data_IF_777640491932
#
_entry.id   IF_777640491932
#
_cell.length_a   1.000
_cell.length_b   1.000
_cell.length_c   1.000
_cell.angle_alpha   90.00
_cell.angle_beta   90.00
_cell.angle_gamma   90.00
#
_symmetry.space_group_name_H-M   'P 1'
#
loop_
_entity.id
_entity.type
_entity.pdbx_description
1 polymer ?
#
# COMPACT_ATOMS: atom_id res chain seq x y z
N UNK A 1 71.19 7.84 -14.36
CA UNK A 1 70.59 8.55 -13.37
C UNK A 1 69.25 8.67 -13.87
N UNK A 2 68.01 8.09 -13.84
CA UNK A 2 66.97 7.74 -14.56
C UNK A 2 66.03 8.07 -13.45
N UNK A 3 65.36 9.13 -13.48
CA UNK A 3 63.78 9.28 -12.94
C UNK A 3 62.45 9.06 -13.28
N UNK A 4 62.14 7.62 -13.18
CA UNK A 4 60.50 7.16 -12.53
C UNK A 4 59.98 8.31 -12.35
N UNK A 5 59.00 8.69 -12.93
CA UNK A 5 58.20 9.40 -12.93
C UNK A 5 56.52 8.29 -12.72
N UNK A 6 56.51 8.17 -11.19
CA UNK A 6 55.05 7.22 -11.11
C UNK A 6 53.84 8.42 -11.47
N UNK A 7 52.89 7.36 -12.34
CA UNK A 7 51.95 8.33 -12.31
C UNK A 7 50.65 7.59 -11.49
N UNK A 8 50.41 8.37 -10.66
CA UNK A 8 49.12 7.87 -9.77
C UNK A 8 48.22 8.02 -10.64
N UNK A 9 47.48 7.09 -10.83
CA UNK A 9 46.08 7.16 -11.59
C UNK A 9 44.61 6.78 -10.20
N UNK A 10 44.67 8.03 -9.81
CA UNK A 10 43.33 8.64 -8.89
C UNK A 10 42.01 7.74 -9.75
N UNK A 11 41.53 6.64 -9.26
CA UNK A 11 40.38 6.47 -10.07
C UNK A 11 39.35 6.81 -8.90
N UNK A 12 39.08 7.56 -9.60
CA UNK A 12 37.59 8.22 -8.71
C UNK A 12 36.78 7.87 -9.20
N UNK A 13 35.96 6.97 -7.68
CA UNK A 13 34.82 5.96 -7.82
C UNK A 13 33.81 6.43 -8.09
N UNK A 14 33.31 6.96 -8.79
CA UNK A 14 31.57 7.52 -9.03
C UNK A 14 30.64 6.89 -8.19
N UNK A 15 30.68 7.62 -7.22
CA UNK A 15 29.72 6.63 -6.12
C UNK A 15 28.11 7.62 -6.94
N UNK A 16 27.51 6.20 -7.52
CA UNK A 16 26.21 6.88 -7.48
C UNK A 16 25.38 7.38 -6.91
N UNK A 17 25.12 8.50 -7.18
CA UNK A 17 24.21 9.62 -5.96
C UNK A 17 23.16 9.00 -6.36
N UNK A 18 22.58 8.32 -5.40
CA UNK A 18 20.79 7.57 -5.43
C UNK A 18 19.98 9.25 -5.52
N UNK A 19 19.84 9.32 -6.58
CA UNK A 19 18.75 10.89 -6.47
C UNK A 19 17.48 10.44 -5.50
N UNK A 20 17.48 11.07 -4.42
CA UNK A 20 16.32 11.48 -3.87
C UNK A 20 15.14 11.72 -4.70
N UNK A 21 13.93 11.04 -4.13
CA UNK A 21 12.49 11.42 -5.08
C UNK A 21 12.22 12.75 -4.26
N UNK A 22 11.65 13.65 -5.21
CA UNK A 22 11.36 15.22 -4.91
C UNK A 22 10.32 15.17 -3.94
N UNK A 23 10.60 16.01 -3.02
CA UNK A 23 9.43 15.79 -1.88
C UNK A 23 8.46 16.32 -1.95
N UNK A 24 7.46 15.44 -1.61
CA UNK A 24 5.97 15.99 -1.60
C UNK A 24 5.88 16.83 -0.85
N UNK A 25 5.07 17.97 -1.39
CA UNK A 25 4.34 19.20 -0.59
C UNK A 25 3.66 18.42 0.34
N UNK A 26 3.51 19.72 1.76
CA UNK A 26 2.35 18.64 2.37
C UNK A 26 1.17 18.70 2.04
N UNK A 27 0.84 19.95 1.19
CA UNK A 27 -0.85 19.81 0.45
C UNK A 27 -1.28 18.64 -0.45
N UNK A 28 0.12 18.35 -1.20
CA UNK A 28 0.03 17.31 -2.20
C UNK A 28 -0.38 15.97 -1.07
N UNK A 29 0.31 15.75 -0.81
CA UNK A 29 0.18 14.33 0.96
C UNK A 29 -1.02 14.60 1.07
N UNK A 30 -1.31 15.66 1.46
CA UNK A 30 -3.29 16.05 2.21
C UNK A 30 -3.75 15.39 1.30
N UNK A 31 -3.67 16.07 -0.25
CA UNK A 31 -4.27 15.36 -1.38
C UNK A 31 -5.07 14.13 -1.90
N UNK A 32 -4.03 13.23 -1.36
CA UNK A 32 -3.87 12.06 -1.58
C UNK A 32 -4.18 11.49 -0.83
N UNK A 33 -4.37 11.54 0.66
CA UNK A 33 -4.48 10.79 1.51
C UNK A 33 -6.24 11.01 1.77
N UNK A 34 -6.82 12.13 1.40
CA UNK A 34 -7.91 12.89 1.63
C UNK A 34 -8.25 12.05 0.15
N UNK A 35 -8.47 12.18 -1.13
CA UNK A 35 -8.67 10.86 -1.85
C UNK A 35 -8.86 10.01 -1.63
N UNK A 36 -8.36 9.20 -1.20
CA UNK A 36 -8.19 7.75 -0.84
C UNK A 36 -9.37 7.59 0.33
N UNK A 37 -8.96 8.35 1.72
CA UNK A 37 -10.28 8.61 2.61
C UNK A 37 -11.99 8.66 1.68
N UNK A 38 -11.87 9.35 0.72
CA UNK A 38 -13.38 9.90 -0.14
C UNK A 38 -13.70 8.85 -0.79
N UNK A 39 -12.56 7.82 -1.19
CA UNK A 39 -12.74 6.64 -2.18
C UNK A 39 -13.50 5.62 -1.05
N UNK A 40 -12.87 5.15 -0.56
CA UNK A 40 -13.23 4.51 0.75
C UNK A 40 -14.83 4.64 1.40
N UNK A 41 -14.84 5.64 1.52
CA UNK A 41 -16.43 6.57 1.56
C UNK A 41 -17.75 6.29 0.54
N UNK A 42 -17.16 6.86 -0.34
CA UNK A 42 -17.81 6.24 -1.53
C UNK A 42 -18.03 5.08 -1.80
N UNK A 43 -17.06 3.99 -1.78
CA UNK A 43 -17.31 2.51 -1.93
C UNK A 43 -18.35 1.88 -0.81
N UNK A 44 -17.90 2.52 0.20
CA UNK A 44 -19.13 2.16 1.43
C UNK A 44 -20.45 2.67 1.37
N UNK A 45 -20.53 4.11 0.85
CA UNK A 45 -22.24 4.82 0.41
C UNK A 45 -22.82 3.94 -0.57
N UNK A 46 -22.31 3.56 -1.50
CA UNK A 46 -22.35 3.00 -3.09
C UNK A 46 -23.14 1.61 -2.59
N UNK A 47 -22.58 0.80 -1.59
CA UNK A 47 -22.32 -0.42 -1.09
C UNK A 47 -24.16 -0.58 -0.56
N UNK A 48 -23.62 0.37 0.75
CA UNK A 48 -24.78 0.49 1.76
C UNK A 48 -26.04 1.20 0.86
N UNK A 49 -25.97 2.20 0.11
CA UNK A 49 -27.37 2.86 -0.23
C UNK A 49 -27.63 2.68 -1.83
N UNK A 50 -26.99 2.22 -2.64
CA UNK A 50 -27.44 2.14 -3.90
C UNK A 50 -27.09 0.08 -3.60
N UNK A 51 -26.92 -0.56 -2.97
CA UNK A 51 -27.17 -2.08 -2.97
C UNK A 51 -27.53 -2.20 -2.06
N UNK A 52 -27.65 -1.67 -0.82
CA UNK A 52 -28.14 -2.15 0.42
C UNK A 52 -27.51 -3.54 1.07
N UNK A 53 -26.02 -3.76 0.55
CA UNK A 53 -25.27 -4.43 1.60
C UNK A 53 -24.32 -3.88 1.97
N UNK A 54 -23.29 -4.85 3.06
CA UNK A 54 -22.66 -4.61 3.75
C UNK A 54 -21.87 -5.64 4.24
N UNK A 55 -20.90 -5.09 5.18
CA UNK A 55 -19.87 -6.40 4.89
C UNK A 55 -20.17 -7.34 5.74
N UNK A 56 -21.23 -7.19 6.61
CA UNK A 56 -21.77 -8.03 7.46
C UNK A 56 -22.40 -8.76 6.76
N UNK A 57 -23.52 -8.74 5.98
CA UNK A 57 -24.48 -9.53 5.30
C UNK A 57 -23.34 -10.13 3.82
N UNK A 58 -22.99 -9.42 3.11
CA UNK A 58 -22.16 -9.66 2.02
C UNK A 58 -20.80 -9.03 1.80
N UNK A 59 -20.05 -9.32 2.29
CA UNK A 59 -19.10 -8.98 2.48
C UNK A 59 -17.97 -9.01 1.21
N UNK A 60 -18.05 -10.52 0.30
CA UNK A 60 -17.42 -10.69 -0.82
C UNK A 60 -17.78 -9.32 -1.53
N UNK A 61 -19.17 -8.71 -1.39
CA UNK A 61 -19.52 -7.69 -2.77
C UNK A 61 -19.04 -6.75 -2.43
N UNK A 62 -19.33 -6.16 -0.33
CA UNK A 62 -18.72 -4.93 -0.22
C UNK A 62 -17.25 -4.85 -0.28
N UNK A 63 -16.17 -5.62 -0.19
CA UNK A 63 -14.89 -6.01 -0.93
C UNK A 63 -14.81 -5.67 -2.12
N UNK A 64 -15.50 -5.65 -3.15
CA UNK A 64 -15.39 -5.98 -4.31
C UNK A 64 -15.74 -4.39 -4.41
N UNK A 65 -16.43 -3.77 -4.30
CA UNK A 65 -16.77 -2.29 -4.55
C UNK A 65 -15.72 -1.54 -3.85
N UNK A 66 -15.14 -2.06 -2.68
CA UNK A 66 -14.28 -1.04 -2.06
C UNK A 66 -12.49 -1.23 -2.86
N UNK A 67 -12.43 -1.87 -3.20
CA UNK A 67 -10.91 -2.60 -4.32
C UNK A 67 -11.36 -2.16 -5.63
N UNK A 68 -12.52 -2.31 -5.99
CA UNK A 68 -12.50 -1.53 -7.49
C UNK A 68 -12.77 -0.10 -7.44
N UNK A 69 -13.26 0.69 -6.81
CA UNK A 69 -13.63 1.67 -6.18
C UNK A 69 -12.33 2.92 -6.16
N UNK A 70 -11.12 1.79 -5.13
CA UNK A 70 -9.99 2.19 -4.76
C UNK A 70 -9.28 2.17 -5.63
N UNK A 71 -9.08 1.69 -6.31
CA UNK A 71 -7.89 0.67 -7.38
C UNK A 71 -7.59 1.94 -8.27
N UNK A 72 -8.65 2.40 -8.83
CA UNK A 72 -8.26 3.76 -10.43
C UNK A 72 -7.53 4.62 -9.62
N UNK A 73 -8.19 5.74 -8.07
CA UNK A 73 -7.85 6.46 -7.29
C UNK A 73 -6.38 6.41 -6.75
N UNK A 74 -5.76 5.07 -6.23
CA UNK A 74 -4.68 4.61 -6.13
C UNK A 74 -3.41 4.83 -7.21
N UNK A 75 -3.81 3.99 -8.28
CA UNK A 75 -3.05 3.84 -9.76
C UNK A 75 -2.93 5.36 -10.22
N UNK A 76 -3.94 5.77 -10.01
CA UNK A 76 -3.74 7.65 -10.77
C UNK A 76 -2.98 8.25 -9.79
N UNK A 77 -2.97 8.08 -8.45
CA UNK A 77 -2.48 9.20 -8.14
C UNK A 77 -0.95 8.91 -7.59
N UNK A 78 -0.71 7.09 -7.11
CA UNK A 78 0.67 7.24 -6.77
C UNK A 78 1.77 7.18 -8.42
N UNK A 79 1.12 6.42 -9.30
CA UNK A 79 1.48 7.18 -11.09
C UNK A 79 2.37 8.42 -10.84
N UNK A 80 1.66 9.88 -10.34
CA UNK A 80 2.24 10.42 -10.62
C UNK A 80 3.75 11.15 -9.88
N UNK A 81 3.88 10.49 -8.54
CA UNK A 81 4.87 10.55 -7.67
C UNK A 81 6.37 9.58 -7.85
N UNK A 82 5.88 8.58 -9.35
CA UNK A 82 6.39 7.31 -9.71
C UNK A 82 8.57 8.59 -9.43
N UNK A 83 9.38 7.03 -8.72
CA UNK A 83 10.32 7.61 -8.75
C UNK A 83 11.03 7.32 -10.26
N UNK A 84 12.44 8.71 -10.45
CA UNK A 84 12.80 8.68 -11.62
C UNK A 84 12.03 8.68 -12.82
N UNK A 85 11.32 10.37 -12.80
CA UNK A 85 10.36 11.11 -13.72
C UNK A 85 10.94 10.93 -15.26
N UNK A 86 12.46 10.80 -15.38
CA UNK A 86 12.99 10.99 -16.44
C UNK A 86 13.14 9.60 -17.08
N UNK A 87 13.14 8.63 -16.63
CA UNK A 87 13.47 7.02 -17.08
C UNK A 87 12.27 6.14 -17.24
N UNK A 88 11.02 6.81 -16.61
CA UNK A 88 9.77 6.24 -15.92
C UNK A 88 8.82 7.03 -16.80
N UNK A 89 8.12 6.72 -17.64
CA UNK A 89 6.78 7.32 -18.67
C UNK A 89 5.60 7.16 -17.33
N UNK A 90 4.91 8.14 -17.59
CA UNK A 90 3.49 8.02 -16.27
C UNK A 90 2.82 6.41 -16.62
N UNK A 91 2.68 6.23 -17.87
CA UNK A 91 1.80 4.74 -18.30
C UNK A 91 2.48 3.54 -18.52
N UNK A 92 3.44 3.29 -17.96
CA UNK A 92 4.54 2.26 -17.33
C UNK A 92 4.15 2.39 -16.24
N UNK A 93 4.64 3.59 -15.18
CA UNK A 93 3.82 3.23 -13.80
C UNK A 93 2.58 3.15 -13.47
N UNK A 94 1.46 3.19 -14.35
CA UNK A 94 0.09 2.82 -14.35
C UNK A 94 0.54 1.41 -14.75
N UNK A 95 1.18 0.83 -15.63
CA UNK A 95 0.89 -0.42 -16.04
C UNK A 95 1.50 -1.28 -14.77
N UNK A 96 2.90 -0.61 -14.08
CA UNK A 96 3.44 -1.22 -12.46
C UNK A 96 2.02 -1.89 -11.77
N UNK A 97 1.30 -0.58 -11.73
CA UNK A 97 0.49 -0.72 -10.96
C UNK A 97 -1.03 -1.39 -11.08
N UNK A 98 -1.17 -1.70 -12.25
CA UNK A 98 -2.22 -2.73 -12.66
C UNK A 98 -1.33 -4.50 -12.45
N UNK A 99 -0.08 -4.54 -12.81
CA UNK A 99 0.74 -5.65 -12.85
C UNK A 99 0.66 -5.99 -10.95
N UNK A 100 1.05 -5.03 -10.86
CA UNK A 100 1.44 -4.99 -8.50
C UNK A 100 -0.60 -5.44 -8.29
N UNK A 101 -1.45 -5.37 -8.24
CA UNK A 101 -2.96 -6.03 -8.53
C UNK A 101 -2.72 -7.47 -8.28
N UNK A 102 -2.33 -8.24 -9.20
CA UNK A 102 -2.57 -10.09 -8.75
C UNK A 102 -1.32 -10.37 -8.17
N UNK A 103 -0.41 -10.20 -8.04
CA UNK A 103 1.32 -10.30 -7.85
C UNK A 103 0.67 -10.22 -5.89
N UNK A 104 0.24 -8.76 -5.52
CA UNK A 104 -0.03 -8.34 -4.26
C UNK A 104 -1.26 -9.09 -3.81
N UNK A 105 -2.51 -9.16 -4.52
CA UNK A 105 -3.43 -10.37 -4.13
C UNK A 105 -2.52 -11.89 -3.48
N UNK A 106 -2.49 -12.34 -4.77
CA UNK A 106 -1.48 -13.40 -4.65
C UNK A 106 -0.89 -13.86 -3.54
N UNK A 107 0.02 -12.24 -3.05
CA UNK A 107 0.67 -12.73 -1.62
C UNK A 107 0.24 -12.77 -0.64
N UNK A 108 -1.26 -11.90 -0.70
CA UNK A 108 -2.45 -11.32 0.45
C UNK A 108 -2.99 -12.73 0.48
N UNK A 109 -2.84 -13.47 -0.15
CA UNK A 109 -3.93 -14.17 -0.15
C UNK A 109 -2.98 -15.08 0.20
N UNK A 110 -2.22 -16.23 -0.39
CA UNK A 110 -1.37 -17.27 0.38
C UNK A 110 -0.85 -17.02 1.69
N UNK A 111 -0.43 -15.29 2.25
CA UNK A 111 -0.63 -15.02 3.72
C UNK A 111 -1.85 -15.46 4.43
N UNK A 112 -2.65 -14.87 4.13
CA UNK A 112 -4.08 -15.40 4.55
C UNK A 112 -4.17 -17.03 4.89
N UNK A 113 -4.26 -17.65 3.88
CA UNK A 113 -3.97 -18.77 3.95
C UNK A 113 -2.84 -19.83 5.07
N UNK A 114 -2.01 -18.90 5.53
CA UNK A 114 -0.72 -19.95 5.88
C UNK A 114 -1.55 -19.42 7.40
N UNK A 115 -2.28 -18.40 7.49
CA UNK A 115 -2.66 -18.04 8.63
C UNK A 115 -3.80 -18.73 9.12
N UNK A 116 -4.32 -19.44 8.79
CA UNK A 116 -5.51 -19.70 8.65
C UNK A 116 -6.89 -19.78 8.13
N UNK A 117 -6.75 -18.67 7.54
CA UNK A 117 -7.63 -18.29 6.49
C UNK A 117 -8.86 -19.84 6.25
N UNK A 118 -10.39 -19.60 6.14
CA UNK A 118 -10.91 -20.72 5.17
C UNK A 118 -10.51 -20.52 3.67
N UNK A 119 -10.27 -22.28 3.20
CA UNK A 119 -10.01 -22.31 1.77
C UNK A 119 -11.05 -22.93 1.27
N UNK A 120 -12.51 -23.22 1.96
CA UNK A 120 -13.39 -24.14 0.98
C UNK A 120 -14.06 -23.49 0.37
N UNK A 121 -15.12 -23.61 -1.10
CA UNK A 121 -15.98 -22.56 -2.02
C UNK A 121 -16.05 -21.60 -1.55
N UNK A 122 -16.96 -22.01 -0.33
CA UNK A 122 -17.90 -20.39 -0.25
C UNK A 122 -17.17 -19.43 0.84
N UNK A 123 -15.88 -19.13 1.00
CA UNK A 123 -15.18 -18.68 1.54
C UNK A 123 -13.60 -18.20 0.24
N UNK A 124 -13.79 -19.04 -0.69
CA UNK A 124 -13.11 -18.43 -1.39
C UNK A 124 -12.76 -17.13 -2.05
N UNK A 125 -13.82 -16.84 -2.37
CA UNK A 125 -14.56 -15.30 -3.33
C UNK A 125 -14.27 -14.21 -2.45
N UNK A 126 -14.24 -14.15 -1.07
CA UNK A 126 -14.80 -13.51 0.34
C UNK A 126 -13.02 -13.53 0.76
N UNK A 127 -12.04 -14.35 0.76
CA UNK A 127 -10.84 -14.33 0.63
C UNK A 127 -10.07 -13.57 -0.47
N UNK A 128 -10.31 -13.97 -1.79
CA UNK A 128 -10.05 -13.36 -2.86
C UNK A 128 -10.53 -11.67 -3.01
N UNK A 129 -11.52 -11.27 -2.58
CA UNK A 129 -12.04 -9.61 -2.64
C UNK A 129 -11.14 -9.30 -1.26
N UNK A 130 -10.86 -9.83 -0.28
CA UNK A 130 -9.86 -9.12 0.94
C UNK A 130 -8.84 -9.49 0.40
N UNK A 131 -8.01 -10.23 -0.47
CA UNK A 131 -6.34 -10.27 -0.88
C UNK A 131 -6.27 -9.23 -1.75
N UNK A 132 -7.43 -8.70 -2.57
CA UNK A 132 -7.44 -7.31 -3.60
C UNK A 132 -7.60 -6.50 -3.10
N UNK A 133 -8.69 -6.07 -2.19
CA UNK A 133 -8.39 -5.30 -1.31
C UNK A 133 -7.07 -4.50 -0.35
N UNK A 134 -6.43 -6.04 0.23
CA UNK A 134 -5.21 -5.53 0.60
C UNK A 134 -3.81 -5.15 -0.21
N UNK A 135 -3.83 -5.76 -1.32
CA UNK A 135 -3.02 -5.69 -2.28
C UNK A 135 -3.56 -4.00 -2.98
N UNK A 136 -4.53 -3.23 -2.93
CA UNK A 136 -4.34 -1.49 -3.31
C UNK A 136 -4.25 -1.12 -2.06
N UNK A 137 -3.89 -1.48 -1.07
CA UNK A 137 -3.68 -0.93 0.24
C UNK A 137 -1.91 -0.76 0.25
N UNK A 138 -1.39 -1.60 -0.19
CA UNK A 138 -0.28 -2.33 0.14
C UNK A 138 0.88 -2.17 -0.79
N UNK A 139 0.66 -3.25 -1.89
CA UNK A 139 1.63 -3.58 -2.85
C UNK A 139 1.37 -2.52 -4.42
N UNK A 140 0.29 -2.23 -4.80
CA UNK A 140 0.21 -1.77 -5.61
C UNK A 140 0.41 0.31 -5.75
N UNK A 141 0.08 0.73 -5.00
CA UNK A 141 1.56 2.05 -4.64
C UNK A 141 2.38 1.91 -4.67
N UNK A 142 2.86 1.14 -4.08
CA UNK A 142 4.68 0.71 -3.91
C UNK A 142 5.08 0.45 -5.53
N UNK A 143 4.22 -0.58 -6.39
CA UNK A 143 4.55 -1.06 -7.43
C UNK A 143 3.98 0.57 -8.65
N UNK A 144 3.63 1.23 -8.13
CA UNK A 144 3.71 2.74 -9.12
C UNK A 144 4.87 3.69 -8.54
N UNK A 145 5.33 3.80 -7.45
CA UNK A 145 6.49 4.68 -7.52
C UNK A 145 7.22 3.65 -7.51
N UNK A 146 7.80 2.84 -6.36
CA UNK A 146 9.28 2.10 -6.68
C UNK A 146 9.26 1.16 -8.03
N UNK A 147 8.49 0.95 -8.18
CA UNK A 147 8.72 -0.07 -9.35
C UNK A 147 9.24 -1.38 -9.26
N UNK A 148 10.53 -1.86 -9.91
CA UNK A 148 11.06 -3.26 -9.74
C UNK A 148 12.28 -3.01 -8.87
N UNK A 149 12.45 -2.04 -8.05
CA UNK A 149 13.80 -1.88 -7.30
C UNK A 149 13.87 -2.91 -6.28
N UNK A 150 14.12 -4.18 -5.61
CA UNK A 150 14.24 -4.77 -4.86
C UNK A 150 15.28 -4.01 -3.53
N UNK A 151 15.98 -3.05 -3.27
CA UNK A 151 16.35 -2.51 -2.75
C UNK A 151 15.55 -1.66 -1.95
N UNK A 152 14.56 -0.65 -2.81
CA UNK A 152 13.48 0.05 -2.22
C UNK A 152 12.30 -0.37 -1.41
N UNK A 153 12.01 -1.79 -2.32
CA UNK A 153 10.79 -2.56 -1.72
C UNK A 153 11.12 -3.17 -0.33
N UNK A 154 12.85 -3.75 -0.07
CA UNK A 154 13.16 -4.18 1.05
C UNK A 154 13.13 -2.99 1.89
N UNK A 155 13.73 -1.91 1.87
CA UNK A 155 13.97 -0.78 2.21
C UNK A 155 12.72 -0.24 2.80
N UNK A 156 11.56 -0.05 2.41
CA UNK A 156 10.44 0.50 2.32
C UNK A 156 9.49 -0.58 3.98
N UNK A 157 9.37 -1.80 2.97
CA UNK A 157 8.38 -3.09 3.46
C UNK A 157 9.03 -3.99 5.24
N UNK A 158 10.66 -4.17 4.63
CA UNK A 158 11.33 -5.64 5.58
C UNK A 158 11.91 -3.98 6.16
N UNK A 159 13.06 -3.01 6.17
CA UNK A 159 13.90 -2.13 7.14
C UNK A 159 12.56 -1.22 7.43
N UNK A 160 11.25 -1.00 7.43
CA UNK A 160 10.77 0.59 7.53
C UNK A 160 11.26 1.42 7.97
N UNK A 161 12.42 1.87 6.66
CA UNK A 161 13.40 2.79 6.45
C UNK A 161 12.80 4.18 5.60
N UNK A 162 12.04 4.64 5.34
CA UNK A 162 11.26 5.36 4.26
C UNK A 162 12.30 6.76 3.88
N UNK A 163 13.22 7.15 2.87
CA UNK A 163 14.02 8.25 2.88
C UNK A 163 13.62 9.51 2.61
N UNK A 164 12.05 9.63 1.52
CA UNK A 164 11.58 10.80 1.32
C UNK A 164 9.64 10.53 1.73
N UNK A 165 9.43 11.65 1.73
CA UNK A 165 7.68 11.86 1.57
C UNK A 165 6.63 11.16 1.23
N UNK A 166 7.22 10.70 -0.30
CA UNK A 166 6.61 9.59 -1.02
C UNK A 166 6.27 8.40 0.09
N UNK A 167 7.38 8.18 0.14
CA UNK A 167 7.71 6.75 0.31
C UNK A 167 7.35 6.49 2.01
N UNK A 168 6.97 7.67 3.00
CA UNK A 168 6.24 7.57 3.87
C UNK A 168 4.13 7.43 4.07
N UNK A 169 4.05 8.00 2.65
CA UNK A 169 2.61 7.59 2.27
C UNK A 169 2.38 6.50 1.55
N UNK A 170 3.83 5.72 1.15
CA UNK A 170 3.07 4.25 1.02
C UNK A 170 3.59 3.31 2.29
N UNK A 171 4.42 3.31 3.19
CA UNK A 171 4.97 2.81 4.32
C UNK A 171 3.76 2.77 5.10
N UNK A 172 3.48 3.96 5.54
CA UNK A 172 2.95 4.24 6.90
C UNK A 172 1.05 3.07 6.57
N UNK A 173 0.98 3.37 5.68
CA UNK A 173 -0.62 2.69 5.44
C UNK A 173 -0.43 1.67 5.29
N UNK A 174 0.52 0.95 4.17
CA UNK A 174 0.29 -0.27 3.82
C UNK A 174 0.92 -1.37 5.56
N UNK A 175 1.68 -1.18 6.46
CA UNK A 175 2.03 -1.16 7.54
C UNK A 175 0.20 -1.06 8.51
N UNK A 176 -0.19 0.26 8.37
CA UNK A 176 -1.21 0.36 9.08
C UNK A 176 -2.28 -1.09 8.83
N UNK A 177 -2.72 -1.54 7.40
CA UNK A 177 -3.56 -1.92 7.03
C UNK A 177 -3.28 -3.40 7.42
N UNK A 178 -1.77 -4.11 7.39
CA UNK A 178 -1.79 -5.38 8.10
C UNK A 178 -1.56 -5.30 9.45
N UNK A 179 -0.96 -4.52 10.35
CA UNK A 179 -1.12 -4.39 11.64
C UNK A 179 -2.94 -4.31 11.68
N UNK A 180 -3.80 -3.84 11.54
CA UNK A 180 -5.18 -3.72 11.40
C UNK A 180 -5.96 -4.69 11.52
N UNK A 181 -5.63 -6.01 10.24
CA UNK A 181 -6.03 -6.92 9.88
C UNK A 181 -5.56 -7.90 11.08
N UNK A 182 -4.06 -7.76 11.59
CA UNK A 182 -4.03 -8.64 12.54
C UNK A 182 -4.75 -8.26 13.82
N UNK A 183 -5.16 -7.03 13.98
CA UNK A 183 -6.01 -7.15 15.37
C UNK A 183 -7.24 -7.31 15.03
N UNK A 184 -7.71 -7.15 13.67
CA UNK A 184 -8.71 -7.58 13.38
C UNK A 184 -9.38 -9.24 13.99
N UNK A 185 -8.35 -10.00 13.40
CA UNK A 185 -8.47 -11.42 13.97
C UNK A 185 -8.32 -11.86 14.60
N UNK A 186 -8.53 -10.77 16.05
CA UNK A 186 -8.28 -11.40 17.60
C UNK A 186 -9.55 -12.03 17.86
N UNK A 187 -10.80 -10.89 17.58
CA UNK A 187 -12.11 -11.81 17.75
C UNK A 187 -12.36 -13.00 17.12
N UNK A 188 -11.82 -13.27 15.87
CA UNK A 188 -12.44 -14.40 15.17
C UNK A 188 -12.34 -16.00 16.43
N UNK A 189 -11.63 -15.99 16.82
CA UNK A 189 -11.18 -17.46 17.90
C UNK A 189 -12.42 -17.11 19.36
N UNK A 190 -12.98 -16.10 19.28
CA UNK A 190 -13.01 -15.66 20.96
C UNK A 190 -14.95 -16.49 20.65
N UNK A 191 -15.74 -16.67 21.82
CA UNK A 191 -16.90 -17.89 21.64
C UNK A 191 -18.00 -17.15 21.71
N UNK A 192 -17.93 -15.31 21.13
CA UNK A 192 -19.00 -14.80 21.14
C UNK A 192 -20.01 -14.76 20.07
N UNK A 193 -20.21 -15.90 18.98
CA UNK A 193 -21.38 -16.41 18.44
C UNK A 193 -21.52 -15.00 17.52
N UNK A 194 -21.31 -14.26 16.74
CA UNK A 194 -21.36 -13.21 16.51
C UNK A 194 -21.21 -12.75 14.98
N UNK A 195 -22.06 -12.70 14.06
CA UNK A 195 -21.92 -12.76 12.52
C UNK A 195 -21.04 -11.57 12.16
N UNK A 196 -20.55 -10.53 12.76
CA UNK A 196 -19.06 -9.66 12.20
C UNK A 196 -17.54 -10.82 12.78
N UNK A 197 -17.85 -11.79 13.27
CA UNK A 197 -16.32 -12.48 13.86
C UNK A 197 -16.23 -13.11 12.24
N UNK A 198 -17.11 -13.87 11.67
CA UNK A 198 -17.08 -14.42 10.81
C UNK A 198 -15.67 -13.81 9.89
N UNK A 199 -14.64 -14.82 9.08
CA UNK A 199 -13.99 -14.80 8.33
C UNK A 199 -14.47 -14.36 6.77
N UNK A 200 -14.19 -12.69 6.18
CA UNK A 200 -13.25 -11.94 6.87
C UNK A 200 -13.22 -10.71 7.27
N UNK A 201 -14.90 -10.75 8.00
CA UNK A 201 -15.86 -9.06 8.26
C UNK A 201 -14.75 -8.53 9.83
N UNK A 202 -14.48 -8.81 10.56
CA UNK A 202 -13.68 -8.47 11.40
C UNK A 202 -12.06 -8.35 10.81
N UNK A 203 -11.47 -9.09 10.57
CA UNK A 203 -10.21 -8.36 9.33
C UNK A 203 -10.05 -7.69 8.69
N UNK A 204 -11.24 -7.68 7.94
CA UNK A 204 -11.49 -6.41 6.73
C UNK A 204 -11.65 -4.68 7.65
N UNK A 205 -12.53 -5.11 8.57
CA UNK A 205 -12.86 -3.77 9.75
C UNK A 205 -11.32 -3.31 10.01
N UNK A 206 -10.87 -4.02 10.87
CA UNK A 206 -9.56 -3.91 11.56
C UNK A 206 -8.49 -2.95 10.38
N UNK A 207 -8.17 -3.69 8.90
CA UNK A 207 -7.82 -3.60 8.08
C UNK A 207 -7.75 -1.93 7.50
N UNK A 208 -9.14 -1.69 7.45
CA UNK A 208 -9.44 -0.55 6.95
C UNK A 208 -9.08 0.92 7.92
N UNK A 209 -9.48 0.58 9.42
CA UNK A 209 -9.07 1.40 10.55
C UNK A 209 -7.61 1.54 10.08
N UNK A 210 -6.90 0.30 10.22
CA UNK A 210 -5.49 0.13 10.74
C UNK A 210 -4.92 1.51 9.47
N UNK A 211 -5.88 0.98 8.06
CA UNK A 211 -5.07 1.97 6.59
C UNK A 211 -5.14 3.49 6.69
N UNK A 212 -6.75 3.53 7.60
CA UNK A 212 -7.26 5.30 8.14
C UNK A 212 -6.19 5.63 8.94
N UNK A 213 -5.89 4.99 10.04
CA UNK A 213 -5.21 5.89 11.06
C UNK A 213 -3.81 5.83 10.67
N UNK A 214 -3.02 5.39 9.68
CA UNK A 214 -1.64 5.10 9.24
C UNK A 214 -1.26 6.54 8.31
N UNK A 215 -3.24 6.50 7.85
CA UNK A 215 -3.20 7.88 6.54
C UNK A 215 -3.15 8.77 7.39
N UNK A 216 -3.61 8.87 8.26
CA UNK A 216 -3.09 10.31 9.35
C UNK A 216 -2.39 10.58 9.54
N UNK A 217 -1.64 9.63 10.15
CA UNK A 217 -0.03 9.26 10.59
C UNK A 217 1.02 9.53 9.90
N UNK A 218 1.21 9.54 8.29
CA UNK A 218 1.63 9.22 7.44
C UNK A 218 1.76 10.84 6.97
N UNK A 219 0.93 11.60 6.94
CA UNK A 219 0.15 13.11 6.69
C UNK A 219 1.06 13.76 8.03
N UNK A 220 0.93 13.45 9.12
CA UNK A 220 1.56 13.68 10.37
C UNK A 220 3.27 13.74 10.25
N UNK A 221 3.87 12.98 9.09
CA UNK A 221 5.04 12.73 8.82
C UNK A 221 5.80 13.21 8.20
N UNK A 222 4.83 13.44 6.91
CA UNK A 222 5.49 14.49 5.91
C UNK A 222 5.66 15.70 6.39
N UNK A 223 4.38 16.56 7.49
CA UNK A 223 4.32 17.55 8.03
C UNK A 223 5.41 18.00 9.06
N UNK A 224 5.92 16.92 9.85
CA UNK A 224 7.23 17.05 10.69
C UNK A 224 8.64 17.16 10.20
N UNK A 225 8.55 16.28 8.58
CA UNK A 225 9.68 16.39 7.81
C UNK A 225 9.89 17.57 7.37
N UNK A 226 8.65 18.57 6.76
CA UNK A 226 8.87 19.51 6.03
C UNK A 226 8.99 21.11 6.90
N UNK A 227 8.81 20.73 7.80
CA UNK A 227 8.88 22.03 9.01
C UNK A 227 10.84 21.76 9.34
N UNK A 228 11.62 20.96 9.34
CA UNK A 228 12.69 20.73 9.53
C UNK A 228 13.69 20.72 8.90
N UNK A 229 12.97 21.23 7.58
CA UNK A 229 13.90 22.17 6.14
C UNK A 229 13.28 23.30 6.42
#
# INVERSE_FOLDING_TARGET
MDRRKSSDKTTTSKASTVEASPPISASEAFVVNALCVLGLAFSFYVANTVYSVDLVTHPSLTLFFIWITELPIVILLYSRHRQNRQRCTYLRAVGRGVLGVPVGALLNFLGAIALGAPVTFQYLPKTVNWALMMSVFTTVPASCVLGSSWVDWRRVFAQTKPKGSIEYLICLPAHGAVIGAWFGAWPMPLDWERPWQEWPISVSYGTIVGYLVALVASLGFVLACGRAH
#
